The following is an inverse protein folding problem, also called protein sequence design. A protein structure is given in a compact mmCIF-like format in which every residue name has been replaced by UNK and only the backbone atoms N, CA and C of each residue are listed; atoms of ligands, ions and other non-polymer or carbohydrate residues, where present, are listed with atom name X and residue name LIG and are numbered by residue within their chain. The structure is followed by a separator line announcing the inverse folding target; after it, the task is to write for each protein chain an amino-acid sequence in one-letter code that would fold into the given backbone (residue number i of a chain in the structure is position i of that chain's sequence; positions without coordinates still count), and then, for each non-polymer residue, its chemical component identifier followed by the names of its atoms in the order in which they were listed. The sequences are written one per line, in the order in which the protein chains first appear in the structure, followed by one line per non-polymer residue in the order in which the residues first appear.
data_IF_351927876821
#
_entry.id   IF_351927876821
#
_cell.length_a   1.000
_cell.length_b   1.000
_cell.length_c   1.000
_cell.angle_alpha   90.00
_cell.angle_beta   90.00
_cell.angle_gamma   90.00
#
_symmetry.space_group_name_H-M   'P 1'
#
loop_
_entity.id
_entity.type
_entity.pdbx_description
1 polymer ?
#
# COMPACT_ATOMS: atom_id res chain seq x y z
N UNK A 1 -39.82 -40.60 -18.61
CA UNK A 1 -40.99 -41.94 -18.67
C UNK A 1 -41.28 -42.54 -19.86
N UNK A 2 -40.86 -43.61 -19.85
CA UNK A 2 -40.56 -44.81 -20.12
C UNK A 2 -41.31 -46.01 -20.32
N UNK A 3 -42.57 -46.62 -20.90
CA UNK A 3 -43.25 -47.29 -20.41
C UNK A 3 -42.87 -49.06 -20.77
N UNK A 4 -42.00 -49.52 -19.94
CA UNK A 4 -41.75 -50.36 -20.35
C UNK A 4 -43.21 -51.93 -19.84
N UNK A 5 -43.69 -52.34 -21.27
CA UNK A 5 -44.76 -53.21 -21.17
C UNK A 5 -43.96 -54.77 -20.76
N UNK A 6 -44.26 -55.15 -19.65
CA UNK A 6 -44.00 -56.71 -19.98
C UNK A 6 -45.24 -57.35 -20.34
N UNK A 7 -44.29 -58.61 -20.83
CA UNK A 7 -45.39 -59.78 -21.62
C UNK A 7 -44.62 -60.59 -20.92
N UNK A 8 -46.08 -61.42 -20.85
CA UNK A 8 -45.67 -62.57 -20.07
C UNK A 8 -45.93 -63.68 -21.18
N UNK A 9 -45.10 -64.52 -20.76
CA UNK A 9 -45.10 -65.78 -21.95
C UNK A 9 -45.55 -67.03 -21.44
N UNK A 10 -46.72 -67.25 -21.48
CA UNK A 10 -47.31 -68.50 -20.71
C UNK A 10 -46.99 -70.02 -21.45
N UNK A 11 -47.08 -71.11 -20.68
CA UNK A 11 -46.32 -72.22 -21.21
C UNK A 11 -47.57 -72.68 -21.66
N UNK A 12 -46.76 -73.34 -23.04
CA UNK A 12 -48.18 -74.05 -23.55
C UNK A 12 -47.98 -75.65 -23.01
N UNK A 13 -49.21 -76.62 -22.51
CA UNK A 13 -48.94 -77.99 -22.21
C UNK A 13 -48.98 -78.58 -23.11
N UNK A 14 -48.02 -79.28 -23.36
CA UNK A 14 -48.51 -80.61 -24.70
C UNK A 14 -49.02 -81.68 -23.80
N UNK A 15 -50.15 -81.89 -25.10
CA UNK A 15 -51.18 -82.99 -24.71
C UNK A 15 -50.45 -84.12 -24.74
N UNK A 16 -51.03 -84.69 -23.77
CA UNK A 16 -51.17 -86.51 -23.37
C UNK A 16 -51.87 -87.06 -24.45
N UNK A 17 -51.59 -87.44 -25.65
CA UNK A 17 -52.44 -88.53 -26.04
C UNK A 17 -52.19 -90.36 -25.64
N UNK A 18 -52.92 -90.52 -25.65
CA UNK A 18 -53.33 -92.29 -25.39
C UNK A 18 -52.74 -92.95 -26.65
N UNK A 19 -51.38 -93.70 -26.55
CA UNK A 19 -50.89 -94.93 -27.41
C UNK A 19 -51.12 -95.54 -26.19
N UNK A 20 -52.41 -96.55 -25.91
CA UNK A 20 -52.26 -97.66 -26.37
C UNK A 20 -53.58 -98.72 -26.89
N UNK A 21 -52.70 -99.39 -28.29
CA UNK A 21 -53.34 -100.68 -28.53
C UNK A 21 -52.24 -101.40 -29.47
N UNK A 22 -51.87 -102.73 -29.35
CA UNK A 22 -51.71 -103.60 -30.40
C UNK A 22 -49.98 -104.28 -29.68
N UNK A 23 -50.09 -105.26 -30.07
CA UNK A 23 -48.80 -106.18 -30.39
C UNK A 23 -47.94 -106.73 -29.56
N UNK A 24 -47.15 -107.76 -28.91
CA UNK A 24 -45.94 -108.04 -28.96
C UNK A 24 -44.51 -107.80 -29.82
N UNK A 25 -43.41 -107.39 -29.93
CA UNK A 25 -42.64 -107.39 -31.08
C UNK A 25 -42.47 -108.51 -31.25
N UNK A 26 -42.09 -109.07 -32.48
CA UNK A 26 -41.27 -110.05 -33.02
C UNK A 26 -40.27 -110.04 -32.65
N UNK A 27 -39.58 -111.29 -32.90
CA UNK A 27 -38.29 -111.09 -32.76
C UNK A 27 -37.19 -110.78 -33.84
N UNK A 28 -37.35 -110.06 -34.48
CA UNK A 28 -36.12 -109.72 -35.65
C UNK A 28 -34.60 -109.38 -35.19
N UNK A 29 -33.81 -110.04 -35.34
CA UNK A 29 -32.41 -109.96 -35.40
C UNK A 29 -31.45 -110.59 -34.53
N UNK A 30 -30.85 -111.49 -34.83
CA UNK A 30 -29.84 -112.30 -34.05
C UNK A 30 -29.08 -111.17 -33.20
N UNK A 31 -29.24 -111.06 -32.15
CA UNK A 31 -28.60 -110.56 -31.06
C UNK A 31 -27.46 -111.66 -30.64
N UNK A 32 -26.15 -111.68 -31.15
CA UNK A 32 -25.60 -112.71 -30.70
C UNK A 32 -24.58 -112.50 -30.02
N UNK A 33 -24.26 -111.29 -29.53
CA UNK A 33 -23.50 -111.14 -28.42
C UNK A 33 -23.87 -110.17 -27.39
N UNK A 34 -23.26 -109.60 -25.96
CA UNK A 34 -23.25 -108.21 -26.15
C UNK A 34 -22.29 -107.35 -26.40
N UNK A 35 -22.19 -105.99 -26.76
CA UNK A 35 -22.23 -105.18 -26.89
C UNK A 35 -20.85 -104.50 -26.44
N UNK A 36 -20.83 -104.30 -24.99
CA UNK A 36 -20.24 -103.98 -24.00
C UNK A 36 -19.27 -104.58 -23.67
N UNK A 37 -19.40 -105.96 -23.49
CA UNK A 37 -17.89 -107.36 -22.92
C UNK A 37 -17.74 -108.50 -24.10
N UNK A 38 -18.37 -108.16 -25.17
CA UNK A 38 -18.74 -109.08 -26.35
C UNK A 38 -18.70 -110.29 -26.01
N UNK A 39 -19.32 -110.33 -24.92
CA UNK A 39 -19.91 -112.27 -24.75
C UNK A 39 -20.95 -112.56 -25.51
N UNK A 40 -21.04 -113.88 -25.83
CA UNK A 40 -22.04 -114.34 -27.22
C UNK A 40 -23.01 -115.23 -26.15
N UNK A 41 -24.20 -114.58 -26.87
CA UNK A 41 -25.68 -114.87 -26.44
C UNK A 41 -25.57 -116.62 -26.46
N UNK A 42 -25.89 -117.26 -25.53
CA UNK A 42 -25.96 -118.74 -25.48
C UNK A 42 -27.42 -119.30 -24.66
N UNK A 43 -27.86 -120.28 -24.75
CA UNK A 43 -29.18 -120.96 -24.14
C UNK A 43 -29.39 -120.88 -22.60
N UNK A 44 -27.36 -120.63 -22.06
CA UNK A 44 -27.13 -120.05 -20.44
C UNK A 44 -27.05 -118.79 -20.50
N UNK A 45 -26.41 -117.81 -21.11
CA UNK A 45 -26.40 -116.92 -21.28
C UNK A 45 -27.29 -115.87 -21.87
N UNK A 46 -28.08 -115.56 -21.26
CA UNK A 46 -29.50 -114.93 -21.94
C UNK A 46 -29.21 -113.19 -22.01
N UNK A 47 -29.13 -112.93 -23.32
CA UNK A 47 -29.23 -111.76 -23.81
C UNK A 47 -30.32 -110.63 -23.71
N UNK A 48 -29.99 -109.72 -23.29
CA UNK A 48 -31.60 -108.35 -23.33
C UNK A 48 -31.04 -107.52 -24.26
N UNK A 49 -32.44 -106.69 -24.67
CA UNK A 49 -32.21 -106.01 -25.68
C UNK A 49 -32.56 -104.16 -24.82
N UNK A 50 -31.41 -103.62 -25.13
CA UNK A 50 -31.05 -102.27 -24.20
C UNK A 50 -32.43 -101.08 -25.11
N UNK A 51 -33.46 -100.54 -24.24
CA UNK A 51 -34.65 -99.97 -24.65
C UNK A 51 -34.44 -98.16 -25.46
N UNK A 52 -32.87 -98.04 -25.50
CA UNK A 52 -32.47 -96.82 -25.61
C UNK A 52 -32.00 -96.64 -27.29
N UNK A 53 -30.89 -97.61 -27.16
CA UNK A 53 -30.09 -98.24 -28.51
C UNK A 53 -30.14 -99.32 -29.24
N UNK A 54 -31.04 -99.83 -28.60
CA UNK A 54 -31.30 -101.46 -29.37
C UNK A 54 -30.43 -102.38 -29.45
N UNK A 55 -29.18 -102.27 -28.73
CA UNK A 55 -28.18 -103.31 -28.82
C UNK A 55 -28.33 -104.27 -28.05
N UNK A 56 -27.74 -105.38 -27.79
CA UNK A 56 -27.50 -106.36 -27.00
C UNK A 56 -26.77 -106.10 -25.74
N UNK A 57 -27.09 -106.47 -24.39
CA UNK A 57 -26.80 -106.36 -23.77
C UNK A 57 -26.74 -107.65 -22.70
N UNK A 58 -25.46 -108.03 -21.68
CA UNK A 58 -25.48 -109.49 -20.93
C UNK A 58 -26.10 -108.95 -19.78
N UNK A 59 -26.57 -109.42 -18.51
CA UNK A 59 -27.15 -109.24 -17.39
C UNK A 59 -25.90 -109.16 -16.30
N UNK A 60 -25.07 -108.44 -16.77
CA UNK A 60 -24.14 -107.69 -16.25
C UNK A 60 -24.03 -106.86 -16.10
N UNK A 61 -24.49 -106.09 -17.58
CA UNK A 61 -24.64 -104.84 -18.16
C UNK A 61 -26.00 -104.13 -18.14
N UNK A 62 -26.74 -105.16 -17.92
CA UNK A 62 -28.30 -104.59 -17.61
C UNK A 62 -28.27 -103.61 -16.38
N UNK A 63 -28.84 -102.59 -16.69
CA UNK A 63 -29.25 -101.45 -15.19
C UNK A 63 -30.63 -101.29 -15.74
N UNK A 64 -31.37 -101.93 -14.51
CA UNK A 64 -32.54 -101.99 -14.43
C UNK A 64 -33.29 -100.80 -13.51
N UNK A 65 -34.01 -100.18 -14.52
CA UNK A 65 -34.50 -98.44 -13.88
C UNK A 65 -35.75 -98.62 -12.87
N UNK A 66 -35.55 -98.05 -12.11
CA UNK A 66 -36.72 -97.98 -10.89
C UNK A 66 -37.66 -98.44 -11.16
N UNK A 67 -38.52 -98.90 -10.13
CA UNK A 67 -39.57 -99.55 -10.34
C UNK A 67 -41.61 -99.15 -10.84
N UNK A 68 -40.90 -97.72 -11.92
CA UNK A 68 -42.51 -98.12 -12.85
C UNK A 68 -41.72 -98.39 -14.49
N UNK A 69 -40.52 -98.50 -14.84
CA UNK A 69 -40.45 -98.60 -16.22
C UNK A 69 -38.92 -99.85 -16.17
N UNK A 70 -39.62 -101.27 -16.19
CA UNK A 70 -38.90 -102.43 -15.68
C UNK A 70 -37.75 -102.09 -17.29
N UNK A 71 -37.51 -101.64 -18.19
CA UNK A 71 -37.09 -101.64 -19.31
C UNK A 71 -35.01 -101.67 -19.09
N UNK A 72 -34.78 -102.83 -19.80
CA UNK A 72 -33.65 -102.40 -19.89
C UNK A 72 -32.76 -101.56 -20.27
N UNK A 73 -31.64 -100.95 -19.96
CA UNK A 73 -31.11 -100.26 -20.26
C UNK A 73 -29.55 -100.15 -20.03
N UNK A 74 -28.37 -100.50 -21.10
CA UNK A 74 -27.17 -101.00 -20.95
C UNK A 74 -26.36 -99.40 -20.59
N UNK A 75 -25.32 -99.97 -19.65
CA UNK A 75 -24.16 -98.76 -19.31
C UNK A 75 -23.90 -97.34 -20.05
N UNK A 76 -23.68 -97.47 -21.30
CA UNK A 76 -23.26 -96.58 -22.09
C UNK A 76 -23.85 -95.92 -22.37
N UNK A 77 -25.76 -96.09 -22.16
CA UNK A 77 -26.66 -95.45 -22.90
C UNK A 77 -26.89 -94.47 -21.09
N UNK A 78 -26.99 -95.59 -19.82
CA UNK A 78 -26.82 -94.01 -18.74
C UNK A 78 -25.92 -93.50 -18.57
N UNK A 79 -24.86 -93.63 -19.26
CA UNK A 79 -23.74 -92.82 -18.57
C UNK A 79 -23.82 -91.86 -19.55
N UNK A 80 -24.14 -92.26 -21.08
CA UNK A 80 -24.94 -90.99 -21.40
C UNK A 80 -26.05 -90.03 -21.35
N UNK A 81 -26.97 -90.85 -20.28
CA UNK A 81 -27.89 -90.17 -19.68
C UNK A 81 -27.61 -89.32 -18.38
N UNK A 82 -27.21 -89.50 -17.79
CA UNK A 82 -26.27 -89.10 -16.65
C UNK A 82 -25.12 -87.42 -17.37
N UNK A 83 -24.66 -87.85 -18.21
CA UNK A 83 -23.68 -86.71 -18.90
C UNK A 83 -24.23 -85.79 -19.03
N UNK A 84 -25.18 -86.24 -19.73
CA UNK A 84 -26.47 -85.18 -20.51
C UNK A 84 -27.44 -84.49 -19.15
N UNK A 85 -27.76 -84.83 -18.32
CA UNK A 85 -28.67 -84.46 -16.85
C UNK A 85 -27.53 -83.34 -16.39
N UNK A 86 -26.00 -83.79 -15.71
CA UNK A 86 -24.73 -83.24 -15.82
C UNK A 86 -24.47 -81.45 -16.52
N UNK A 87 -24.44 -82.01 -17.83
CA UNK A 87 -24.40 -80.73 -18.86
C UNK A 87 -25.73 -79.80 -18.96
N UNK A 88 -26.88 -80.13 -18.52
CA UNK A 88 -28.33 -79.71 -18.07
C UNK A 88 -28.11 -78.63 -16.90
N UNK A 89 -27.83 -79.37 -15.91
CA UNK A 89 -27.34 -78.76 -14.76
C UNK A 89 -26.39 -77.51 -14.55
N UNK A 90 -25.00 -77.71 -15.56
CA UNK A 90 -23.52 -77.36 -15.12
C UNK A 90 -23.67 -76.03 -15.79
N UNK A 91 -24.07 -76.24 -17.49
CA UNK A 91 -24.60 -75.32 -18.45
C UNK A 91 -24.93 -74.18 -18.33
N UNK A 92 -25.83 -73.78 -17.54
CA UNK A 92 -26.61 -72.76 -17.12
C UNK A 92 -25.81 -72.17 -16.30
N UNK A 93 -25.18 -72.90 -15.23
CA UNK A 93 -24.60 -72.10 -13.79
C UNK A 93 -23.31 -71.53 -15.02
N UNK A 94 -22.42 -72.54 -15.25
CA UNK A 94 -21.24 -71.82 -16.24
C UNK A 94 -21.25 -70.81 -16.77
N UNK A 95 -22.33 -70.58 -17.71
CA UNK A 95 -22.47 -69.44 -18.37
C UNK A 95 -23.33 -68.32 -17.84
N UNK A 96 -23.97 -68.66 -16.51
CA UNK A 96 -24.07 -67.09 -15.45
C UNK A 96 -22.92 -66.90 -15.13
N UNK A 97 -21.95 -67.89 -14.16
CA UNK A 97 -20.74 -67.53 -13.92
C UNK A 97 -19.45 -66.57 -14.55
N UNK A 98 -19.87 -67.22 -16.02
CA UNK A 98 -18.80 -66.38 -17.63
C UNK A 98 -19.24 -64.98 -17.11
N UNK A 99 -20.87 -65.27 -17.22
CA UNK A 99 -21.58 -63.37 -17.25
C UNK A 99 -21.04 -62.34 -15.75
N UNK A 100 -21.16 -63.18 -15.12
CA UNK A 100 -20.46 -62.28 -13.85
C UNK A 100 -19.03 -61.96 -13.85
N UNK A 101 -18.36 -62.92 -13.99
CA UNK A 101 -17.04 -62.94 -14.32
C UNK A 101 -16.53 -61.76 -15.13
N UNK A 102 -17.48 -61.66 -16.55
CA UNK A 102 -17.27 -60.68 -17.04
C UNK A 102 -17.23 -59.28 -16.98
N UNK A 103 -18.72 -59.20 -16.28
CA UNK A 103 -18.98 -58.08 -16.08
C UNK A 103 -18.25 -57.37 -14.75
N UNK A 104 -17.61 -58.32 -14.02
CA UNK A 104 -16.68 -57.78 -12.83
C UNK A 104 -15.44 -57.54 -13.41
N UNK A 105 -15.14 -57.94 -14.76
CA UNK A 105 -13.89 -57.44 -15.23
C UNK A 105 -14.11 -56.17 -15.95
N UNK A 106 -15.33 -55.73 -16.64
CA UNK A 106 -15.67 -54.49 -17.31
C UNK A 106 -15.35 -53.58 -16.03
N UNK A 107 -16.75 -53.71 -14.93
CA UNK A 107 -16.41 -53.18 -14.20
C UNK A 107 -15.65 -52.64 -13.31
N UNK A 108 -14.51 -53.17 -12.87
CA UNK A 108 -12.96 -53.40 -12.64
C UNK A 108 -12.12 -52.27 -13.59
N UNK A 109 -12.28 -52.24 -14.85
CA UNK A 109 -12.42 -51.71 -15.92
C UNK A 109 -12.38 -50.00 -15.60
N UNK A 110 -13.94 -49.84 -15.58
CA UNK A 110 -14.24 -49.00 -15.51
C UNK A 110 -13.89 -48.24 -13.78
N UNK A 111 -13.75 -48.79 -12.90
CA UNK A 111 -13.48 -48.19 -12.01
C UNK A 111 -11.71 -47.95 -12.03
N UNK A 112 -11.06 -48.77 -12.37
CA UNK A 112 -9.63 -48.27 -12.57
C UNK A 112 -9.82 -47.01 -13.48
N UNK A 113 -10.11 -46.83 -14.55
CA UNK A 113 -10.13 -45.29 -15.50
C UNK A 113 -10.80 -44.20 -14.47
N UNK A 114 -11.99 -44.27 -13.84
CA UNK A 114 -12.34 -43.41 -12.63
C UNK A 114 -10.78 -42.98 -11.96
N UNK A 115 -10.21 -43.95 -11.28
CA UNK A 115 -9.56 -43.77 -10.17
C UNK A 115 -7.93 -42.81 -10.88
N UNK A 116 -7.89 -43.55 -12.03
CA UNK A 116 -6.57 -42.70 -13.00
C UNK A 116 -6.98 -41.59 -13.13
N UNK A 117 -8.63 -40.91 -13.49
CA UNK A 117 -8.75 -39.69 -13.53
C UNK A 117 -8.88 -38.85 -12.55
N UNK A 118 -9.20 -39.34 -11.57
CA UNK A 118 -9.39 -39.01 -10.00
C UNK A 118 -7.67 -37.96 -9.63
N UNK A 119 -6.75 -39.65 -9.89
CA UNK A 119 -5.43 -39.19 -9.71
C UNK A 119 -4.76 -37.72 -10.16
N UNK A 120 -5.24 -37.79 -11.69
CA UNK A 120 -4.74 -36.50 -12.17
C UNK A 120 -4.93 -35.33 -11.69
N UNK A 121 -6.56 -35.07 -11.92
CA UNK A 121 -7.39 -34.37 -11.36
C UNK A 121 -6.73 -33.42 -9.46
N UNK A 122 -6.87 -34.32 -8.50
CA UNK A 122 -5.84 -34.28 -7.26
C UNK A 122 -4.47 -34.00 -7.70
N UNK A 123 -3.82 -34.65 -8.37
CA UNK A 123 -2.08 -34.01 -8.57
C UNK A 123 -2.31 -32.20 -9.28
N UNK A 124 -3.09 -32.20 -10.30
CA UNK A 124 -2.84 -30.51 -10.98
C UNK A 124 -3.17 -29.84 -10.01
N UNK A 125 -4.41 -30.07 -8.59
CA UNK A 125 -5.04 -29.68 -8.29
C UNK A 125 -3.57 -29.38 -7.02
N UNK A 126 -2.86 -29.91 -6.64
CA UNK A 126 -1.70 -29.73 -5.53
C UNK A 126 -1.14 -28.99 -6.49
N UNK A 127 -0.56 -29.21 -7.33
CA UNK A 127 0.59 -28.42 -8.62
C UNK A 127 0.31 -26.86 -8.33
N UNK A 128 -1.34 -26.28 -8.83
CA UNK A 128 -2.18 -25.44 -8.71
C UNK A 128 -1.89 -24.52 -7.24
N UNK A 129 -2.53 -25.58 -6.07
CA UNK A 129 -2.73 -24.84 -4.49
C UNK A 129 -0.98 -24.41 -4.19
N UNK A 130 0.09 -25.36 -4.70
CA UNK A 130 1.49 -25.01 -4.31
C UNK A 130 1.92 -23.33 -5.10
N UNK A 131 1.53 -23.59 -6.49
CA UNK A 131 1.80 -22.22 -7.05
C UNK A 131 1.18 -21.25 -6.64
N UNK A 132 -0.17 -21.22 -6.30
CA UNK A 132 -1.05 -20.24 -5.53
C UNK A 132 -0.33 -19.58 -4.31
N UNK A 133 0.15 -20.67 -3.76
CA UNK A 133 0.64 -20.48 -1.63
C UNK A 133 1.97 -19.67 -2.14
N UNK A 134 2.89 -19.99 -3.31
CA UNK A 134 3.82 -19.20 -3.57
C UNK A 134 3.71 -17.89 -3.87
N UNK A 135 2.76 -17.60 -5.28
CA UNK A 135 2.34 -16.47 -5.78
C UNK A 135 1.79 -15.97 -4.42
N UNK A 136 0.61 -16.01 -3.66
CA UNK A 136 0.53 -15.11 -2.61
C UNK A 136 1.50 -14.88 -1.09
N UNK A 137 2.17 -15.74 -0.97
CA UNK A 137 3.82 -15.49 -0.21
C UNK A 137 4.48 -14.70 -0.79
N UNK A 138 4.54 -14.13 -2.03
CA UNK A 138 5.65 -13.20 -2.63
C UNK A 138 4.11 -12.16 -3.02
N UNK A 139 3.32 -12.08 -2.77
CA UNK A 139 2.52 -10.65 -2.92
C UNK A 139 2.26 -9.70 -1.07
N UNK A 140 2.30 -10.98 -0.28
CA UNK A 140 2.26 -10.65 1.09
C UNK A 140 3.89 -9.99 1.12
N UNK A 141 4.69 -10.76 0.82
CA UNK A 141 5.90 -10.15 1.17
C UNK A 141 6.19 -8.68 0.42
N UNK A 142 5.78 -8.35 -1.11
CA UNK A 142 6.16 -6.98 -1.13
C UNK A 142 4.95 -5.65 -0.87
N UNK A 143 3.85 -6.38 -0.31
CA UNK A 143 2.76 -5.60 0.52
C UNK A 143 3.61 -5.29 1.84
N UNK A 144 4.06 -6.44 2.60
CA UNK A 144 4.84 -5.70 3.76
C UNK A 144 5.71 -4.74 3.56
N UNK A 145 6.61 -5.19 2.35
CA UNK A 145 7.65 -4.04 2.28
C UNK A 145 7.10 -2.49 1.71
N UNK A 146 5.87 -2.75 0.91
CA UNK A 146 5.58 -1.42 0.72
C UNK A 146 4.71 -0.46 2.38
N UNK A 147 4.32 -1.45 2.73
CA UNK A 147 3.82 -0.93 4.02
C UNK A 147 5.28 -0.33 4.71
N UNK A 148 5.85 -1.25 4.91
CA UNK A 148 7.54 -0.55 5.80
C UNK A 148 8.16 0.79 5.10
N UNK A 149 8.19 1.02 3.63
CA UNK A 149 8.73 2.16 2.77
C UNK A 149 7.39 3.16 3.44
N UNK A 150 6.12 3.35 3.18
CA UNK A 150 5.43 4.10 3.33
C UNK A 150 5.47 4.72 4.79
N UNK A 151 6.12 3.65 6.02
CA UNK A 151 5.72 4.07 7.35
C UNK A 151 7.13 5.06 7.34
N UNK A 152 8.04 4.46 6.61
CA UNK A 152 9.55 5.38 6.32
C UNK A 152 8.94 7.11 5.93
N UNK A 153 8.29 6.68 5.03
CA UNK A 153 7.84 8.12 4.22
C UNK A 153 7.22 9.14 5.01
N UNK A 154 6.10 8.17 6.21
CA UNK A 154 5.15 9.03 6.83
C UNK A 154 6.34 9.93 8.26
N UNK A 155 7.36 8.86 8.74
CA UNK A 155 8.22 9.50 9.51
C UNK A 155 9.48 10.71 8.98
N UNK A 156 9.63 10.58 7.90
CA UNK A 156 10.09 11.62 7.11
C UNK A 156 9.48 13.21 7.16
N UNK A 157 8.26 12.57 7.07
CA UNK A 157 6.87 13.34 6.79
C UNK A 157 6.76 14.61 7.92
N UNK A 158 6.43 13.75 9.17
CA UNK A 158 6.05 14.01 10.20
C UNK A 158 7.37 15.21 11.24
N UNK A 159 8.81 14.39 10.58
CA UNK A 159 9.91 15.06 11.20
C UNK A 159 10.21 16.76 10.20
N UNK A 160 9.63 16.55 8.89
CA UNK A 160 9.69 17.75 8.23
C UNK A 160 8.53 18.85 8.93
N UNK A 161 7.35 18.35 8.52
CA UNK A 161 6.82 18.85 9.63
C UNK A 161 7.05 19.64 10.94
N UNK A 162 7.21 18.84 11.64
CA UNK A 162 7.80 19.51 13.07
C UNK A 162 8.72 20.37 12.97
N UNK A 163 10.08 20.11 12.12
CA UNK A 163 10.58 21.13 11.17
C UNK A 163 10.16 22.54 11.16
N UNK A 164 9.15 22.33 9.91
CA UNK A 164 8.62 23.65 9.71
C UNK A 164 7.56 24.62 10.85
N UNK A 165 6.89 24.03 12.01
CA UNK A 165 6.35 24.25 12.81
C UNK A 165 7.57 24.91 13.87
N UNK A 166 8.84 24.78 13.85
CA UNK A 166 9.79 25.56 14.70
C UNK A 166 9.88 26.55 14.37
N UNK A 167 10.35 26.22 12.74
CA UNK A 167 10.73 27.51 11.98
C UNK A 167 9.59 28.75 11.91
N UNK A 168 8.55 28.06 11.91
CA UNK A 168 7.25 28.96 12.46
C UNK A 168 7.41 29.78 13.45
N UNK A 169 7.51 29.14 14.46
CA UNK A 169 7.21 29.52 15.52
C UNK A 169 8.73 30.68 16.29
N UNK A 170 9.52 30.23 15.85
CA UNK A 170 11.11 30.74 15.33
C UNK A 170 10.80 32.13 14.83
N UNK A 171 10.58 32.20 13.42
CA UNK A 171 9.53 33.49 12.93
C UNK A 171 8.68 34.69 13.12
N UNK A 172 8.09 33.69 14.06
CA UNK A 172 6.97 34.77 14.76
C UNK A 172 7.42 35.51 15.89
N UNK A 173 8.12 34.57 16.66
CA UNK A 173 8.90 34.97 17.57
C UNK A 173 9.82 36.41 17.57
N UNK A 174 10.56 36.48 16.21
CA UNK A 174 10.96 37.03 15.46
C UNK A 174 10.74 38.67 15.03
N UNK A 175 9.37 38.14 14.40
CA UNK A 175 8.75 39.41 14.12
C UNK A 175 7.98 40.09 14.58
N UNK A 176 7.81 39.23 16.37
CA UNK A 176 7.02 40.24 17.20
C UNK A 176 8.17 41.29 18.15
N UNK A 177 9.40 40.68 17.63
CA UNK A 177 10.53 41.40 18.56
C UNK A 177 11.00 42.51 17.36
N UNK A 178 10.74 41.97 15.96
CA UNK A 178 11.04 43.44 15.02
C UNK A 178 10.16 44.26 15.38
N UNK A 179 8.96 43.92 15.44
CA UNK A 179 7.73 44.80 16.15
C UNK A 179 7.93 45.54 16.61
N UNK A 180 8.43 45.49 18.04
CA UNK A 180 8.71 45.83 19.64
C UNK A 180 9.25 46.91 19.29
N UNK A 181 11.00 46.30 18.48
CA UNK A 181 11.93 47.13 18.10
C UNK A 181 11.23 48.47 17.45
N UNK A 182 10.70 48.24 16.34
CA UNK A 182 9.96 49.30 15.43
C UNK A 182 8.63 50.75 16.59
N UNK A 183 8.20 49.77 17.25
CA UNK A 183 7.21 50.78 18.27
C UNK A 183 8.51 51.60 19.66
N UNK A 184 9.65 50.82 19.47
CA UNK A 184 10.47 51.82 20.07
C UNK A 184 11.23 52.40 19.78
N UNK A 185 11.34 52.46 18.33
CA UNK A 185 12.13 53.43 17.61
C UNK A 185 11.23 54.57 16.93
N UNK A 186 9.82 54.27 17.02
CA UNK A 186 8.67 55.16 16.56
C UNK A 186 8.85 55.64 17.76
N UNK A 187 8.77 55.60 19.13
CA UNK A 187 8.75 56.73 20.20
C UNK A 187 9.72 57.77 20.32
N UNK A 188 11.19 56.96 20.07
CA UNK A 188 12.54 57.73 19.90
C UNK A 188 12.10 58.93 18.89
N UNK A 189 11.89 58.40 17.84
CA UNK A 189 11.71 59.39 16.64
C UNK A 189 10.64 60.50 17.26
N UNK A 190 9.48 60.28 17.61
CA UNK A 190 8.27 61.42 17.94
C UNK A 190 9.44 62.30 19.18
N UNK A 191 10.27 61.75 20.29
CA UNK A 191 10.43 62.17 21.35
C UNK A 191 11.89 63.56 21.04
N UNK A 192 12.41 62.98 20.06
CA UNK A 192 13.52 63.36 18.97
C UNK A 192 12.81 64.47 18.05
N UNK A 193 11.92 64.52 17.66
CA UNK A 193 10.91 65.45 17.04
C UNK A 193 10.05 66.89 17.67
N UNK A 194 10.08 66.28 19.22
CA UNK A 194 9.32 67.31 19.26
C UNK A 194 10.85 67.69 20.44
N UNK A 195 11.95 67.58 20.82
CA UNK A 195 13.38 68.45 20.95
C UNK A 195 13.71 69.29 20.08
N UNK A 196 13.65 68.99 18.89
CA UNK A 196 14.06 69.85 17.34
C UNK A 196 13.22 70.77 17.79
N UNK A 197 11.37 70.66 17.46
CA UNK A 197 10.34 71.91 18.12
C UNK A 197 10.94 73.20 19.26
N UNK A 198 11.48 72.75 19.92
CA UNK A 198 11.47 73.22 21.39
C UNK A 198 12.77 73.82 21.25
N UNK A 199 14.07 73.26 20.56
CA UNK A 199 15.38 74.00 19.77
C UNK A 199 15.17 74.93 18.98
N UNK A 200 13.69 74.85 18.00
CA UNK A 200 13.81 75.92 17.11
C UNK A 200 13.40 77.02 17.36
N UNK A 201 12.10 77.04 18.67
CA UNK A 201 11.56 77.69 19.52
C UNK A 201 12.28 78.77 20.17
N UNK A 202 13.69 77.92 20.71
CA UNK A 202 14.99 78.52 21.42
C UNK A 202 15.67 79.39 20.45
N UNK A 203 15.70 78.97 19.42
CA UNK A 203 16.45 79.83 18.65
C UNK A 203 15.60 81.07 17.61
N UNK A 204 14.33 81.16 17.87
CA UNK A 204 13.75 82.00 17.36
C UNK A 204 13.56 83.38 18.43
N UNK A 205 13.63 82.71 19.35
CA UNK A 205 13.48 83.75 21.17
C UNK A 205 14.75 84.27 21.07
N UNK A 206 16.06 83.57 21.07
CA UNK A 206 17.54 84.23 21.09
C UNK A 206 17.79 84.76 19.69
N UNK A 207 17.56 84.84 18.79
CA UNK A 207 17.48 85.74 17.40
C UNK A 207 16.28 86.85 17.53
N UNK A 208 15.44 86.88 18.27
CA UNK A 208 14.58 88.12 18.93
C UNK A 208 15.56 88.87 19.60
N UNK A 209 15.69 88.22 20.57
CA UNK A 209 16.79 89.12 21.73
C UNK A 209 17.67 89.96 20.96
N UNK A 210 18.32 89.01 20.50
CA UNK A 210 19.72 89.57 19.43
C UNK A 210 19.45 90.92 18.47
N UNK A 211 17.94 90.47 17.88
CA UNK A 211 17.87 91.77 16.88
C UNK A 211 17.19 93.16 17.92
N UNK A 212 16.50 92.69 19.21
CA UNK A 212 15.98 93.83 20.26
C UNK A 212 17.29 94.41 20.83
N UNK A 213 18.60 94.11 21.29
CA UNK A 213 19.63 94.40 21.64
C UNK A 213 20.31 95.35 20.21
N UNK A 214 20.39 94.69 19.43
CA UNK A 214 20.78 96.04 17.96
C UNK A 214 20.01 96.74 18.11
N UNK A 215 18.61 96.56 18.07
CA UNK A 215 17.67 97.97 17.45
C UNK A 215 18.36 99.11 18.69
N UNK A 216 18.37 98.49 20.18
CA UNK A 216 18.86 99.29 21.07
C UNK A 216 20.01 100.12 20.82
N UNK A 217 20.74 99.17 20.66
CA UNK A 217 22.68 100.15 20.00
C UNK A 217 22.60 100.86 19.46
N UNK A 218 21.64 100.39 18.13
CA UNK A 218 21.49 101.65 16.80
C UNK A 218 21.02 102.91 17.36
N UNK A 219 20.17 102.75 18.88
CA UNK A 219 19.74 103.68 19.27
C UNK A 219 21.07 104.69 19.87
N UNK A 220 21.93 103.82 20.51
CA UNK A 220 23.07 104.74 21.18
C UNK A 220 24.35 105.23 20.29
N UNK A 221 24.48 106.44 21.03
CA UNK A 221 25.63 107.39 19.91
C UNK A 221 27.17 106.59 20.34
N UNK A 222 27.76 105.71 19.20
CA UNK A 222 28.80 105.42 19.57
C UNK A 222 29.85 106.40 20.15
N UNK A 223 30.95 105.72 21.50
CA UNK A 223 31.78 106.42 22.48
C UNK A 223 32.41 107.61 21.89
N UNK A 224 33.41 106.81 20.55
CA UNK A 224 34.04 107.58 19.40
C UNK A 224 33.75 108.82 18.94
N UNK A 225 32.19 108.76 18.71
CA UNK A 225 31.32 109.87 18.31
C UNK A 225 31.22 110.98 19.54
N UNK A 226 31.04 110.56 20.54
CA UNK A 226 30.73 111.51 21.67
C UNK A 226 31.73 112.97 21.73
N UNK A 227 33.17 112.06 21.47
CA UNK A 227 34.08 113.33 21.30
C UNK A 227 34.20 114.33 20.70
N UNK A 228 33.72 114.26 19.26
CA UNK A 228 33.18 115.45 18.34
C UNK A 228 32.03 116.32 18.81
N UNK A 229 31.08 115.43 19.60
CA UNK A 229 30.01 116.41 19.61
C UNK A 229 29.82 116.81 21.38
N UNK A 230 30.95 116.49 22.17
CA UNK A 230 30.61 117.18 24.02
C UNK A 230 31.90 118.12 24.11
N UNK A 231 31.71 118.83 24.38
CA UNK A 231 32.79 119.84 25.18
C UNK A 231 34.27 118.97 26.03
N UNK A 232 35.18 119.14 26.25
CA UNK A 232 36.38 118.45 26.80
C UNK A 232 35.73 118.42 28.18
N UNK A 233 35.41 119.16 29.34
CA UNK A 233 34.87 119.00 30.23
C UNK A 233 33.98 117.92 30.33
N UNK A 234 33.03 117.89 29.60
CA UNK A 234 31.56 117.15 29.82
C UNK A 234 32.11 115.62 28.94
N UNK A 235 33.10 115.65 27.63
CA UNK A 235 33.58 114.32 28.01
C UNK A 235 34.61 114.05 28.53
N UNK A 236 35.22 114.38 29.44
CA UNK A 236 36.41 114.18 30.54
C UNK A 236 35.57 113.04 31.45
N UNK A 237 33.99 114.06 31.90
CA UNK A 237 33.17 113.28 33.11
C UNK A 237 32.79 112.23 32.36
N UNK A 238 32.49 112.01 30.99
CA UNK A 238 31.82 110.76 30.53
C UNK A 238 32.90 109.27 29.93
N UNK A 239 33.94 110.20 30.09
CA UNK A 239 35.12 108.98 29.86
C UNK A 239 35.12 108.10 31.40
N UNK A 240 35.28 109.57 32.55
CA UNK A 240 35.21 108.72 33.53
C UNK A 240 34.31 107.69 34.07
N UNK A 241 32.60 108.04 33.80
CA UNK A 241 31.58 107.06 34.01
C UNK A 241 31.48 106.21 32.96
N UNK A 242 31.76 105.89 31.63
CA UNK A 242 32.12 104.98 31.19
C UNK A 242 33.01 104.17 31.65
N UNK A 243 33.89 104.25 31.73
CA UNK A 243 35.52 103.24 32.28
C UNK A 243 34.83 102.84 34.01
N UNK A 244 34.64 103.50 34.63
CA UNK A 244 33.90 102.94 36.07
C UNK A 244 32.15 101.86 35.53
N UNK A 245 31.28 102.43 34.48
CA UNK A 245 30.12 101.50 34.34
C UNK A 245 30.52 100.30 33.69
N UNK A 246 31.91 100.44 32.48
CA UNK A 246 32.57 99.36 31.78
C UNK A 246 32.93 98.08 33.01
N UNK A 247 33.92 98.64 33.72
CA UNK A 247 34.29 97.85 34.83
C UNK A 247 33.44 96.97 35.77
N UNK A 248 32.38 97.48 36.56
CA UNK A 248 31.36 97.14 37.30
C UNK A 248 30.52 96.23 36.13
N UNK A 249 30.12 96.64 35.27
CA UNK A 249 29.53 95.30 33.95
C UNK A 249 30.48 94.09 34.01
N UNK A 250 31.82 94.08 33.92
CA UNK A 250 32.69 92.79 33.58
C UNK A 250 32.84 92.54 34.51
N UNK A 251 32.66 92.97 35.86
CA UNK A 251 32.84 92.44 37.34
C UNK A 251 31.57 91.63 37.40
N UNK A 252 30.38 92.06 37.23
CA UNK A 252 29.05 91.63 37.63
C UNK A 252 29.08 90.44 36.52
N UNK A 253 29.50 90.30 35.35
CA UNK A 253 29.78 88.72 34.69
C UNK A 253 30.79 88.21 34.88
N UNK A 254 31.19 88.78 36.13
CA UNK A 254 32.86 87.63 36.43
C UNK A 254 33.95 87.74 35.42
N UNK A 255 34.31 88.87 34.09
CA UNK A 255 35.26 88.96 33.10
C UNK A 255 36.15 90.00 33.69
N UNK A 256 36.03 89.98 35.10
CA UNK A 256 37.12 91.80 35.24
C UNK A 256 38.51 91.61 34.35
N UNK A 257 39.20 90.27 34.08
CA UNK A 257 40.39 90.15 32.87
C UNK A 257 40.75 90.58 32.04
N UNK A 258 39.19 90.76 31.54
CA UNK A 258 39.05 91.01 30.03
C UNK A 258 38.92 92.91 30.24
N UNK A 259 39.09 93.25 31.20
CA UNK A 259 38.56 95.00 30.92
C UNK A 259 40.16 95.38 31.29
N UNK A 260 41.20 95.15 31.64
CA UNK A 260 42.78 95.45 31.64
C UNK A 260 43.05 95.07 30.02
N UNK A 261 42.60 94.32 29.35
CA UNK A 261 42.98 94.14 27.76
C UNK A 261 41.99 95.14 26.61
N UNK A 262 40.51 95.39 27.18
CA UNK A 262 40.30 96.17 26.26
C UNK A 262 40.44 97.69 26.94
N UNK A 263 40.99 98.34 27.88
CA UNK A 263 41.47 99.38 28.43
C UNK A 263 42.79 99.36 27.46
N UNK A 264 43.67 98.81 27.41
CA UNK A 264 45.30 98.47 26.93
C UNK A 264 45.03 98.80 25.02
N UNK A 265 43.92 98.22 24.63
CA UNK A 265 43.55 98.31 23.03
C UNK A 265 43.20 100.32 22.53
N UNK A 266 43.35 101.08 23.82
CA UNK A 266 42.54 102.52 23.00
C UNK A 266 43.77 103.02 23.16
N UNK A 267 44.50 102.55 23.18
CA UNK A 267 45.99 103.64 23.40
C UNK A 267 46.92 103.07 22.60
N UNK A 268 46.91 102.39 21.23
CA UNK A 268 47.76 101.74 20.19
C UNK A 268 47.09 102.67 18.82
N UNK A 269 47.91 104.32 19.02
CA UNK A 269 47.95 104.51 17.61
C UNK A 269 47.97 103.87 16.32
N UNK A 270 46.72 103.87 15.47
CA UNK A 270 47.04 103.41 14.17
C UNK A 270 48.32 103.60 13.62
N UNK A 271 49.31 102.39 13.22
CA UNK A 271 49.91 102.01 12.58
C UNK A 271 49.11 100.88 11.25
N UNK A 272 49.25 101.62 10.31
CA UNK A 272 49.20 100.42 8.99
C UNK A 272 49.00 98.67 9.29
N UNK A 273 48.75 98.22 8.98
CA UNK A 273 48.86 97.06 7.62
C UNK A 273 47.81 96.59 7.39
N UNK A 274 47.63 96.50 5.99
CA UNK A 274 47.01 95.66 4.86
C UNK A 274 47.34 94.26 5.58
N UNK A 275 46.25 93.66 5.93
CA UNK A 275 46.16 92.17 5.84
C UNK A 275 44.94 91.83 4.76
N UNK A 276 45.36 91.47 3.74
CA UNK A 276 44.18 90.69 2.72
C UNK A 276 43.83 89.47 2.85
N UNK A 277 42.59 89.43 3.18
CA UNK A 277 41.89 87.86 3.45
C UNK A 277 42.35 86.65 2.30
N UNK A 278 43.21 85.82 2.62
CA UNK A 278 43.65 84.66 1.34
C UNK A 278 42.57 84.37 1.75
N UNK A 279 41.61 83.78 0.89
CA UNK A 279 40.56 82.77 0.68
C UNK A 279 41.62 81.51 0.45
N UNK A 280 41.70 80.57 1.11
CA UNK A 280 41.74 79.24 0.89
C UNK A 280 40.65 78.79 0.23
N UNK A 281 40.13 78.25 -0.70
CA UNK A 281 39.31 77.36 -1.57
C UNK A 281 39.02 76.57 -0.74
N UNK A 282 37.94 76.25 -0.22
CA UNK A 282 37.08 75.19 -0.18
C UNK A 282 36.99 74.31 -1.24
N UNK A 283 38.24 73.33 -0.74
CA UNK A 283 37.98 71.73 -1.80
C UNK A 283 36.67 71.26 -1.25
N UNK A 284 35.30 71.41 -2.37
CA UNK A 284 34.32 70.16 -2.08
C UNK A 284 34.59 68.57 -2.04
N UNK A 285 35.45 68.17 -1.50
CA UNK A 285 35.27 66.19 -1.40
C UNK A 285 33.92 65.89 -1.74
N UNK A 286 33.86 65.84 -2.60
CA UNK A 286 32.19 65.15 -3.03
C UNK A 286 32.65 63.81 -2.17
N UNK A 287 31.78 63.48 -1.48
CA UNK A 287 31.60 61.82 -0.92
C UNK A 287 31.03 61.11 -1.62
N UNK A 288 31.44 60.06 -2.78
CA UNK A 288 30.85 59.41 -3.81
C UNK A 288 30.13 58.33 -2.90
N UNK A 289 29.26 58.59 -2.12
CA UNK A 289 28.32 56.99 -1.38
C UNK A 289 27.61 56.89 -0.91
N UNK A 290 26.59 56.98 -2.18
CA UNK A 290 25.42 56.88 -1.99
C UNK A 290 24.37 56.67 -3.31
N UNK A 291 25.17 56.19 -4.46
CA UNK A 291 24.12 55.35 -5.02
C UNK A 291 23.89 53.93 -5.07
N UNK A 292 23.41 53.61 -3.86
CA UNK A 292 22.24 52.43 -3.87
C UNK A 292 20.86 52.47 -3.30
N UNK A 293 20.21 52.67 -4.10
CA UNK A 293 18.45 52.76 -3.85
C UNK A 293 18.28 52.43 -5.66
#
# INVERSE_FOLDING_TARGET
MEETKIQALTPSSPSFKNIFSKKPPRPSNLITHCHICHLQFSAIHKGYECSVCKKGICKEHILVRTAMTLLPVCDDCERGRIKKEIARELAPQYKSLKGDMNWMLKEKEKIKAEITGKTEIISRLEIQTKNNEKTYAQRLENIEKKIEEENQREKTVQNVVESLKNALNESKSSEEQMKKKKEDKEEEIKAEVEEIKELKRSEEDVLYKIDEINKEMRKMIPAGKLKSISCRKCYGVLKVNFKERLREALRNEGRESLFASLMSRASVKSTNDLVKPTMEPMTRQYCQQCMLL
#
